data_IF_734387205536
#
_entry.id   IF_734387205536
#
_cell.length_a   1.000
_cell.length_b   1.000
_cell.length_c   1.000
_cell.angle_alpha   90.00
_cell.angle_beta   90.00
_cell.angle_gamma   90.00
#
_symmetry.space_group_name_H-M   'P 1'
#
loop_
_entity.id
_entity.type
_entity.pdbx_description
1 polymer ?
#
# COMPACT_ATOMS: atom_id res chain seq x y z
N UNK A 1 8.02 31.89 10.69
CA UNK A 1 6.66 30.89 10.83
C UNK A 1 5.50 31.43 10.04
N UNK A 2 4.89 30.84 9.39
CA UNK A 2 4.09 30.98 8.16
C UNK A 2 2.42 30.50 8.87
N UNK A 3 1.18 31.15 8.85
CA UNK A 3 0.33 31.18 9.04
C UNK A 3 -0.24 30.27 8.57
N UNK A 4 -0.85 29.02 9.46
CA UNK A 4 -1.52 27.61 7.86
C UNK A 4 -2.74 28.53 7.24
N UNK A 5 -2.17 27.86 5.81
CA UNK A 5 -3.23 28.30 5.10
C UNK A 5 -4.92 27.78 5.50
N UNK A 6 -5.55 29.11 5.08
CA UNK A 6 -6.89 28.37 5.15
C UNK A 6 -7.44 27.69 3.28
N UNK A 7 -8.00 27.04 2.86
CA UNK A 7 -8.02 26.17 1.87
C UNK A 7 -9.65 25.98 2.02
N UNK A 8 -10.73 26.32 0.52
CA UNK A 8 -11.93 25.94 0.27
C UNK A 8 -11.85 24.49 -0.10
N UNK A 9 -12.67 23.89 0.43
CA UNK A 9 -13.08 22.57 -0.16
C UNK A 9 -14.38 22.03 -0.56
N UNK A 10 -14.55 21.70 -1.89
CA UNK A 10 -15.94 21.83 -2.24
C UNK A 10 -16.13 20.13 -2.50
N UNK A 11 -17.38 19.98 -1.21
CA UNK A 11 -17.78 18.35 -0.96
C UNK A 11 -18.71 18.00 -2.73
N UNK A 12 -17.64 16.79 -3.14
CA UNK A 12 -17.95 16.13 -4.66
C UNK A 12 -19.59 16.19 -4.19
N UNK A 13 -19.87 14.87 -3.50
CA UNK A 13 -21.30 14.19 -3.33
C UNK A 13 -22.32 15.45 -3.33
N UNK A 14 -22.29 16.47 -1.89
CA UNK A 14 -23.35 17.61 -2.10
C UNK A 14 -23.34 18.86 -2.33
N UNK A 15 -21.90 19.16 -3.31
CA UNK A 15 -21.56 20.86 -3.44
C UNK A 15 -21.49 21.81 -3.03
N UNK A 16 -21.73 21.63 -1.27
CA UNK A 16 -21.42 22.19 -0.60
C UNK A 16 -19.61 22.97 -0.12
N UNK A 17 -19.04 24.10 -0.41
CA UNK A 17 -17.83 24.75 -0.05
C UNK A 17 -17.96 24.83 2.01
N UNK A 18 -17.27 24.52 2.15
CA UNK A 18 -16.53 24.72 3.66
C UNK A 18 -14.91 25.21 3.64
N UNK A 19 -14.68 25.88 4.37
CA UNK A 19 -13.47 26.38 4.72
C UNK A 19 -12.86 25.85 5.73
N UNK A 20 -11.91 25.18 6.05
CA UNK A 20 -11.25 24.26 7.06
C UNK A 20 -9.61 25.06 6.80
N UNK A 21 -9.20 24.90 8.51
CA UNK A 21 -7.55 25.10 8.57
C UNK A 21 -6.98 23.69 7.57
N UNK A 22 -5.78 24.07 7.59
CA UNK A 22 -5.05 22.71 7.09
C UNK A 22 -4.24 21.79 7.89
N UNK A 23 -4.27 22.49 9.37
CA UNK A 23 -4.17 21.33 10.40
C UNK A 23 -5.77 20.21 10.98
N UNK A 24 -6.69 20.59 10.42
CA UNK A 24 -7.93 20.30 10.64
C UNK A 24 -7.89 18.79 9.65
N UNK A 25 -7.26 18.92 8.51
CA UNK A 25 -7.18 17.93 7.57
C UNK A 25 -6.39 16.55 7.98
N UNK A 26 -7.42 15.17 7.97
CA UNK A 26 -6.59 14.32 8.35
C UNK A 26 -6.35 13.15 6.97
N UNK A 27 -5.44 12.90 6.59
CA UNK A 27 -5.23 11.84 5.53
C UNK A 27 -5.84 10.57 6.30
N UNK A 28 -6.36 9.72 5.14
CA UNK A 28 -7.13 8.30 5.49
C UNK A 28 -6.30 7.42 4.58
N UNK A 29 -6.40 5.91 4.67
CA UNK A 29 -5.65 4.67 3.70
C UNK A 29 -6.90 5.32 2.62
N UNK A 30 -5.64 5.01 1.68
CA UNK A 30 -6.09 4.48 0.35
C UNK A 30 -6.94 2.97 -0.05
N UNK A 31 -7.88 2.61 0.08
CA UNK A 31 -8.33 1.01 0.50
C UNK A 31 -8.06 0.44 -1.22
N UNK A 32 -8.49 1.48 -2.35
CA UNK A 32 -7.60 0.87 -3.72
C UNK A 32 -6.34 0.09 -3.97
N UNK A 33 -5.00 1.04 -3.64
CA UNK A 33 -4.07 0.56 -3.21
C UNK A 33 -3.78 -1.01 -2.50
N UNK A 34 -4.18 -0.99 -1.57
CA UNK A 34 -4.53 -2.12 -1.12
C UNK A 34 -5.10 -3.35 -1.48
N UNK A 35 -6.49 -3.13 -2.08
CA UNK A 35 -7.10 -4.20 -2.97
C UNK A 35 -6.61 -4.53 -4.10
N UNK A 36 -5.70 -4.04 -4.81
CA UNK A 36 -4.79 -4.04 -5.88
C UNK A 36 -3.53 -4.91 -5.35
N UNK A 37 -3.50 -4.50 -4.16
CA UNK A 37 -2.28 -5.22 -3.67
C UNK A 37 -2.30 -6.90 -3.41
N UNK A 38 -4.13 -6.67 -2.39
CA UNK A 38 -4.50 -7.72 -2.12
C UNK A 38 -4.70 -9.08 -3.46
N UNK A 39 -4.56 -8.64 -4.33
CA UNK A 39 -5.33 -9.02 -5.81
C UNK A 39 -4.04 -9.74 -6.02
N UNK A 40 -3.16 -9.16 -6.11
CA UNK A 40 -1.67 -9.60 -6.68
C UNK A 40 -1.21 -10.98 -5.87
N UNK A 41 -1.10 -10.63 -4.52
CA UNK A 41 -0.64 -11.72 -3.51
C UNK A 41 -2.05 -12.99 -3.67
N UNK A 42 -3.25 -12.80 -4.05
CA UNK A 42 -4.15 -13.80 -3.98
C UNK A 42 -4.14 -14.89 -5.30
N UNK A 43 -4.26 -14.06 -6.71
CA UNK A 43 -3.89 -14.73 -7.83
C UNK A 43 -2.38 -14.47 -7.84
N UNK A 44 -1.36 -14.04 -7.95
CA UNK A 44 -0.17 -14.50 -8.24
C UNK A 44 0.49 -15.53 -7.36
N UNK A 45 0.35 -15.48 -6.05
CA UNK A 45 0.91 -16.83 -5.43
C UNK A 45 0.19 -18.35 -5.93
N UNK A 46 -1.06 -18.33 -5.81
CA UNK A 46 -1.35 -19.63 -6.80
C UNK A 46 -0.62 -19.57 -8.19
N UNK A 47 -0.91 -18.59 -8.76
CA UNK A 47 0.08 -19.13 -9.89
C UNK A 47 0.99 -18.87 -10.51
N UNK A 48 2.44 -18.65 -9.31
CA UNK A 48 3.38 -19.11 -9.22
C UNK A 48 3.54 -20.03 -9.07
N UNK A 49 2.44 -20.97 -7.89
CA UNK A 49 2.87 -21.93 -7.04
C UNK A 49 2.71 -23.36 -8.26
N UNK A 50 0.98 -23.02 -9.06
CA UNK A 50 0.98 -23.90 -10.19
C UNK A 50 2.02 -24.32 -10.80
N UNK A 51 2.67 -22.93 -11.74
CA UNK A 51 3.98 -23.14 -12.82
C UNK A 51 5.57 -24.01 -11.69
N UNK A 52 5.37 -23.48 -10.64
CA UNK A 52 6.82 -24.17 -9.59
C UNK A 52 6.41 -25.34 -9.67
N UNK A 53 5.13 -26.19 -9.35
CA UNK A 53 4.56 -27.49 -9.10
C UNK A 53 5.45 -28.70 -9.44
N UNK A 54 5.72 -28.15 -10.77
CA UNK A 54 6.44 -29.39 -12.19
C UNK A 54 7.74 -29.14 -11.70
N UNK A 55 8.54 -27.93 -11.55
CA UNK A 55 9.86 -28.14 -10.77
C UNK A 55 10.01 -28.99 -9.97
N UNK A 56 8.94 -28.22 -8.51
CA UNK A 56 9.11 -28.69 -6.88
C UNK A 56 9.28 -30.38 -6.71
N UNK A 57 8.45 -31.37 -7.58
CA UNK A 57 8.36 -32.55 -7.62
C UNK A 57 9.64 -33.63 -8.21
N UNK A 58 10.84 -32.35 -8.83
CA UNK A 58 12.34 -32.57 -9.21
C UNK A 58 13.21 -32.49 -8.41
N UNK A 59 12.85 -31.98 -7.01
CA UNK A 59 14.16 -31.06 -6.41
C UNK A 59 14.79 -32.55 -6.21
N UNK A 60 16.17 -32.30 -6.39
CA UNK A 60 17.47 -33.19 -6.33
C UNK A 60 18.42 -32.03 -5.39
N UNK A 61 18.43 -31.02 -6.01
CA UNK A 61 19.07 -29.48 -6.23
C UNK A 61 19.18 -28.73 -5.03
N UNK A 62 19.62 -28.45 -3.82
CA UNK A 62 19.22 -27.27 -2.99
C UNK A 62 19.35 -25.77 -3.12
N UNK A 63 20.20 -25.95 -4.01
CA UNK A 63 19.80 -24.11 -4.91
C UNK A 63 18.57 -23.64 -6.04
N UNK A 64 18.31 -24.85 -6.40
CA UNK A 64 16.98 -24.36 -6.90
C UNK A 64 15.35 -24.93 -5.80
N UNK A 65 15.38 -25.31 -4.85
CA UNK A 65 14.63 -24.46 -3.88
C UNK A 65 14.78 -23.55 -2.87
N UNK A 66 15.68 -22.80 -2.66
CA UNK A 66 16.25 -21.88 -1.96
C UNK A 66 15.69 -20.55 -3.41
N UNK A 67 15.94 -21.03 -4.82
CA UNK A 67 15.11 -19.76 -5.85
C UNK A 67 13.46 -19.44 -5.51
N UNK A 68 13.17 -20.99 -5.81
CA UNK A 68 12.00 -21.24 -5.53
C UNK A 68 11.18 -20.80 -4.09
N UNK A 69 11.46 -20.41 -3.23
CA UNK A 69 11.28 -19.82 -1.69
C UNK A 69 10.99 -18.30 -1.66
N UNK A 70 12.60 -18.05 -2.64
CA UNK A 70 12.46 -16.56 -2.85
C UNK A 70 11.48 -16.25 -4.09
N UNK A 71 11.08 -16.78 -4.49
CA UNK A 71 9.98 -16.21 -5.92
C UNK A 71 8.87 -16.29 -4.73
N UNK A 72 8.58 -17.27 -4.25
CA UNK A 72 7.10 -17.57 -3.85
C UNK A 72 6.96 -16.21 -2.44
N UNK A 73 8.17 -15.80 -2.34
CA UNK A 73 7.71 -14.60 -1.15
C UNK A 73 7.77 -13.45 -1.50
N UNK A 74 7.73 -13.27 -3.17
CA UNK A 74 7.80 -11.77 -3.66
C UNK A 74 6.45 -11.14 -3.53
N UNK A 75 5.38 -12.02 -3.78
CA UNK A 75 3.70 -11.76 -3.87
C UNK A 75 4.07 -10.81 -2.40
N UNK A 76 4.31 -11.42 -1.26
CA UNK A 76 4.34 -11.06 0.11
C UNK A 76 4.75 -9.47 0.55
N UNK A 77 6.23 -9.48 -0.31
CA UNK A 77 6.56 -8.34 -0.65
C UNK A 77 6.25 -7.09 -0.62
N UNK A 78 5.62 -7.45 -1.66
CA UNK A 78 4.90 -6.53 -2.74
C UNK A 78 4.20 -5.86 -1.63
N UNK A 79 3.27 -6.76 -1.47
CA UNK A 79 1.83 -6.35 -0.62
C UNK A 79 2.00 -5.83 0.60
N UNK A 80 3.05 -6.03 1.48
CA UNK A 80 3.71 -5.77 2.58
C UNK A 80 4.19 -3.60 2.40
N UNK A 81 5.01 -4.06 1.03
CA UNK A 81 5.62 -3.15 0.72
C UNK A 81 4.74 -1.53 0.49
N UNK A 82 3.35 -1.70 0.19
CA UNK A 82 2.54 -1.28 -1.00
C UNK A 82 1.85 -0.45 0.87
N UNK A 83 1.55 -1.27 1.67
CA UNK A 83 0.92 -1.16 2.77
C UNK A 83 1.91 -0.27 3.74
N UNK A 84 3.06 -0.55 4.04
CA UNK A 84 4.08 0.00 4.33
C UNK A 84 4.34 1.97 4.52
N UNK A 85 4.38 1.96 2.64
CA UNK A 85 4.05 3.22 2.11
C UNK A 85 2.87 4.01 2.33
N UNK A 86 1.78 3.15 1.96
CA UNK A 86 0.29 4.24 2.41
C UNK A 86 0.18 4.55 3.76
N UNK A 87 1.07 3.69 5.10
CA UNK A 87 0.84 4.31 6.38
C UNK A 87 1.72 5.51 6.38
N UNK A 88 3.09 5.39 5.57
CA UNK A 88 3.83 6.58 6.06
C UNK A 88 3.24 7.89 5.59
N UNK A 89 2.64 7.71 4.03
CA UNK A 89 2.58 9.06 3.84
C UNK A 89 1.04 9.64 4.62
N UNK A 90 0.27 9.09 5.25
CA UNK A 90 -0.36 9.21 6.07
C UNK A 90 0.07 9.51 7.56
N UNK A 91 0.96 9.36 7.77
CA UNK A 91 1.43 9.44 9.22
C UNK A 91 2.51 11.22 8.73
N UNK A 92 3.16 10.73 7.87
CA UNK A 92 3.95 12.29 7.73
C UNK A 92 3.13 13.48 7.29
N UNK A 93 1.73 13.12 6.69
CA UNK A 93 0.66 14.14 6.81
C UNK A 93 0.22 14.73 7.93
N UNK A 94 -0.20 13.57 8.77
CA UNK A 94 -1.28 13.66 9.93
C UNK A 94 -0.17 14.37 11.27
N UNK A 95 1.22 13.97 11.03
CA UNK A 95 2.11 14.14 12.15
C UNK A 95 2.98 15.70 11.42
N UNK A 96 2.70 16.62 10.55
CA UNK A 96 2.89 17.63 10.33
C UNK A 96 1.90 18.76 10.40
N UNK A 97 1.35 19.00 11.49
CA UNK A 97 0.82 20.10 12.43
C UNK A 97 1.47 21.26 12.10
N UNK A 98 1.18 22.72 11.58
CA UNK A 98 1.84 23.40 11.16
C UNK A 98 1.63 24.14 12.50
N UNK A 99 2.59 24.23 13.72
CA UNK A 99 2.57 25.23 14.96
C UNK A 99 1.88 26.50 14.50
N UNK A 100 0.75 26.58 15.44
CA UNK A 100 0.12 28.40 15.50
C UNK A 100 1.67 29.51 15.94
#
# INVERSE_FOLDING_TARGET
MEKGKIIELKCKKCGHTKSYHLNELTAIKNKISLILGLFIFVFGTPLILIWLCNYLFKLSNIYLTAIIIGLVSIPFFVYSFIEKEQNNKIRQFNNHKISE
#
